data_IF_517817518312
#
_entry.id   IF_517817518312
#
_cell.length_a   1.000
_cell.length_b   1.000
_cell.length_c   1.000
_cell.angle_alpha   90.00
_cell.angle_beta   90.00
_cell.angle_gamma   90.00
#
_symmetry.space_group_name_H-M   'P 1'
#
loop_
_entity.id
_entity.type
_entity.pdbx_description
1 polymer ?
#
# COMPACT_ATOMS: atom_id res chain seq x y z
N UNK A 1 41.99 0.89 -44.69
CA UNK A 1 43.01 2.08 -45.31
C UNK A 1 43.88 2.58 -44.71
N UNK A 2 45.22 2.70 -44.62
CA UNK A 2 46.31 2.43 -43.97
C UNK A 2 46.46 4.01 -44.27
N UNK A 3 46.01 4.89 -43.32
CA UNK A 3 46.65 6.76 -43.95
C UNK A 3 47.45 6.89 -43.74
N UNK A 4 49.08 6.87 -44.92
CA UNK A 4 50.01 7.01 -44.47
C UNK A 4 50.41 8.25 -43.82
N UNK A 5 50.90 8.28 -42.92
CA UNK A 5 51.01 9.27 -41.72
C UNK A 5 52.21 10.33 -42.54
N UNK A 6 51.95 11.91 -42.36
CA UNK A 6 53.10 12.34 -42.30
C UNK A 6 54.08 12.75 -41.64
N UNK A 7 55.77 13.23 -42.43
CA UNK A 7 56.76 13.09 -41.67
C UNK A 7 56.85 14.24 -40.38
N UNK A 8 57.77 14.03 -39.76
CA UNK A 8 57.46 15.41 -39.13
C UNK A 8 58.46 16.93 -39.91
N UNK A 9 58.66 16.51 -40.90
CA UNK A 9 59.21 17.49 -41.84
C UNK A 9 57.98 17.70 -42.54
N UNK A 10 57.44 17.60 -42.91
CA UNK A 10 55.90 17.86 -43.69
C UNK A 10 55.13 18.67 -42.45
N UNK A 11 55.02 17.72 -41.38
CA UNK A 11 53.87 18.63 -40.62
C UNK A 11 54.28 20.12 -39.88
N UNK A 12 55.83 20.20 -40.18
CA UNK A 12 56.05 21.44 -40.10
C UNK A 12 56.37 22.53 -40.52
N UNK A 13 55.70 22.04 -42.19
CA UNK A 13 56.16 22.96 -43.23
C UNK A 13 54.61 23.32 -43.42
N UNK A 14 53.33 22.41 -42.76
CA UNK A 14 52.40 22.78 -42.99
C UNK A 14 51.72 23.97 -41.68
N UNK A 15 52.63 24.12 -41.08
CA UNK A 15 52.23 24.92 -39.68
C UNK A 15 54.01 25.74 -39.02
N UNK A 16 54.10 26.76 -39.99
CA UNK A 16 55.09 27.00 -39.55
C UNK A 16 55.76 28.23 -38.44
N UNK A 17 54.66 28.84 -38.42
CA UNK A 17 54.70 29.80 -37.06
C UNK A 17 54.65 29.07 -35.82
N UNK A 18 54.66 27.81 -35.62
CA UNK A 18 54.19 26.71 -34.42
C UNK A 18 55.85 26.13 -34.31
N UNK A 19 56.74 26.40 -35.67
CA UNK A 19 57.18 25.16 -35.68
C UNK A 19 58.40 25.03 -34.52
N UNK A 20 58.77 26.03 -33.99
CA UNK A 20 59.58 26.08 -33.08
C UNK A 20 59.21 25.09 -31.55
N UNK A 21 57.76 25.36 -30.94
CA UNK A 21 56.85 24.52 -30.40
C UNK A 21 56.71 23.37 -30.55
N UNK A 22 56.28 22.73 -31.91
CA UNK A 22 55.68 21.33 -32.46
C UNK A 22 56.91 20.71 -32.40
N UNK A 23 58.12 21.32 -32.93
CA UNK A 23 59.33 20.01 -33.14
C UNK A 23 59.47 19.05 -32.18
N UNK A 24 59.57 19.07 -31.25
CA UNK A 24 59.82 18.69 -29.66
C UNK A 24 58.79 17.58 -29.83
N UNK A 25 57.83 17.74 -29.69
CA UNK A 25 56.04 17.11 -29.52
C UNK A 25 56.50 16.51 -30.54
N UNK A 26 56.56 16.24 -31.92
CA UNK A 26 56.70 15.80 -32.93
C UNK A 26 57.76 14.66 -33.00
N UNK A 27 59.14 14.94 -32.32
CA UNK A 27 60.00 13.81 -32.45
C UNK A 27 59.52 13.42 -31.41
N UNK A 28 58.80 13.57 -30.38
CA UNK A 28 58.71 12.43 -28.94
C UNK A 28 57.80 11.56 -29.65
N UNK A 29 57.34 12.18 -29.86
CA UNK A 29 55.48 11.21 -30.47
C UNK A 29 56.47 10.15 -31.60
N UNK A 30 56.76 10.65 -32.17
CA UNK A 30 57.25 9.64 -33.66
C UNK A 30 58.19 8.89 -32.82
N UNK A 31 59.19 8.78 -31.82
CA UNK A 31 59.95 8.07 -30.97
C UNK A 31 58.93 6.53 -30.47
N UNK A 32 58.00 7.69 -30.08
CA UNK A 32 56.96 6.47 -29.01
C UNK A 32 56.34 5.64 -29.89
N UNK A 33 55.59 6.44 -31.29
CA UNK A 33 55.30 5.00 -32.01
C UNK A 33 56.11 4.27 -32.73
N UNK A 34 57.17 4.32 -32.37
CA UNK A 34 58.17 3.12 -33.23
C UNK A 34 58.61 2.71 -32.34
N UNK A 35 58.03 2.55 -30.67
CA UNK A 35 58.55 1.78 -29.78
C UNK A 35 56.87 0.78 -29.38
N UNK A 36 55.72 1.61 -30.33
CA UNK A 36 54.47 1.15 -30.15
C UNK A 36 54.53 -0.70 -31.18
N UNK A 37 56.07 -0.63 -32.02
CA UNK A 37 55.67 -2.15 -33.01
C UNK A 37 56.48 -3.13 -31.73
N UNK A 38 56.50 -2.60 -30.38
CA UNK A 38 56.77 -3.82 -29.64
C UNK A 38 55.57 -4.61 -29.07
N UNK A 39 55.38 -6.13 -30.02
CA UNK A 39 54.33 -6.84 -29.62
C UNK A 39 54.89 -7.86 -28.26
N UNK A 40 53.69 -7.62 -27.39
CA UNK A 40 54.20 -8.61 -26.35
C UNK A 40 54.24 -10.12 -27.05
N UNK A 41 55.10 -11.18 -26.22
CA UNK A 41 55.13 -12.79 -26.54
C UNK A 41 53.89 -13.02 -26.56
N UNK A 42 53.60 -14.17 -27.15
CA UNK A 42 52.29 -14.66 -27.11
C UNK A 42 52.23 -15.26 -25.29
N UNK A 43 53.26 -15.90 -24.99
CA UNK A 43 53.63 -16.43 -23.57
C UNK A 43 53.11 -15.40 -22.40
N UNK A 44 53.66 -14.43 -22.87
CA UNK A 44 53.51 -12.92 -21.79
C UNK A 44 51.77 -12.47 -21.85
N UNK A 45 51.46 -12.58 -22.93
CA UNK A 45 49.95 -12.26 -23.28
C UNK A 45 49.13 -13.53 -22.14
N UNK A 46 49.69 -14.68 -22.58
CA UNK A 46 49.16 -15.69 -21.89
C UNK A 46 49.13 -15.84 -20.82
N UNK A 47 50.27 -15.49 -19.72
CA UNK A 47 50.50 -15.68 -18.16
C UNK A 47 49.77 -14.46 -17.86
N UNK A 48 49.96 -13.13 -18.44
CA UNK A 48 48.60 -11.89 -18.03
C UNK A 48 47.22 -12.30 -17.61
N UNK A 49 46.63 -12.83 -19.07
CA UNK A 49 45.41 -13.39 -18.63
C UNK A 49 44.97 -13.99 -17.75
N UNK A 50 45.89 -15.28 -17.81
CA UNK A 50 45.74 -16.20 -16.71
C UNK A 50 45.77 -15.32 -15.14
N UNK A 51 46.51 -14.55 -14.91
CA UNK A 51 46.62 -13.75 -13.53
C UNK A 51 45.56 -12.76 -13.14
N UNK A 52 44.96 -12.09 -14.57
CA UNK A 52 43.37 -11.52 -14.24
C UNK A 52 42.49 -12.38 -14.10
N UNK A 53 42.42 -13.45 -14.32
CA UNK A 53 40.98 -14.11 -14.24
C UNK A 53 41.16 -14.85 -12.95
N UNK A 54 42.36 -15.10 -12.57
CA UNK A 54 42.48 -15.58 -11.08
C UNK A 54 42.47 -14.53 -9.88
N UNK A 55 42.68 -13.23 -10.20
CA UNK A 55 42.28 -12.36 -9.82
C UNK A 55 41.01 -11.47 -9.64
N UNK A 56 40.41 -11.98 -10.78
CA UNK A 56 39.14 -12.02 -10.76
C UNK A 56 38.31 -13.01 -10.20
N UNK A 57 37.92 -13.96 -10.37
CA UNK A 57 37.56 -14.94 -9.16
C UNK A 57 37.66 -14.63 -7.87
N UNK A 58 39.19 -14.10 -7.60
CA UNK A 58 39.28 -13.93 -5.95
C UNK A 58 38.66 -12.96 -5.58
N UNK A 59 38.34 -12.15 -6.32
CA UNK A 59 37.19 -10.86 -6.19
C UNK A 59 35.71 -10.80 -6.69
N UNK A 60 35.66 -12.36 -6.89
CA UNK A 60 33.99 -12.29 -6.71
C UNK A 60 33.46 -11.96 -5.27
N UNK A 61 32.59 -11.37 -4.91
CA UNK A 61 31.86 -11.39 -3.68
C UNK A 61 31.18 -12.09 -3.96
N UNK A 62 31.20 -13.24 -2.56
CA UNK A 62 30.80 -14.32 -2.19
C UNK A 62 29.03 -13.52 -1.81
N UNK A 63 28.49 -13.18 -2.29
CA UNK A 63 27.06 -12.30 -2.11
C UNK A 63 26.29 -13.30 -1.74
N UNK A 64 26.45 -13.88 -0.82
CA UNK A 64 25.46 -14.82 0.05
C UNK A 64 24.11 -13.29 0.24
N UNK A 65 23.39 -13.37 -0.35
CA UNK A 65 22.23 -13.00 -0.18
C UNK A 65 21.47 -13.81 0.48
N UNK A 66 21.90 -13.79 1.88
CA UNK A 66 21.35 -14.66 2.81
C UNK A 66 19.44 -13.97 2.53
N UNK A 67 18.51 -15.27 1.68
CA UNK A 67 17.54 -14.45 2.15
C UNK A 67 16.98 -14.62 3.69
N UNK A 68 17.04 -14.23 4.25
CA UNK A 68 16.64 -14.07 5.36
C UNK A 68 14.64 -14.84 4.93
N UNK A 69 14.30 -15.51 6.01
CA UNK A 69 13.23 -16.26 5.29
C UNK A 69 12.23 -15.35 5.09
N UNK A 70 11.40 -15.16 3.72
CA UNK A 70 10.71 -14.53 3.30
C UNK A 70 9.12 -13.96 4.10
N UNK A 71 9.22 -15.23 5.31
CA UNK A 71 8.00 -15.43 5.88
C UNK A 71 8.29 -14.38 7.35
N UNK A 72 9.25 -14.35 7.03
CA UNK A 72 9.41 -13.51 8.80
C UNK A 72 9.19 -12.04 8.67
N UNK A 73 9.44 -11.65 7.25
CA UNK A 73 8.67 -10.35 6.78
C UNK A 73 7.24 -10.48 6.52
N UNK A 74 6.54 -11.35 5.97
CA UNK A 74 5.42 -11.63 5.93
C UNK A 74 4.57 -11.72 6.87
N UNK A 75 5.12 -12.57 8.38
CA UNK A 75 4.25 -12.79 9.51
C UNK A 75 4.81 -11.04 9.88
N UNK A 76 5.74 -10.42 10.08
CA UNK A 76 5.87 -8.61 10.73
C UNK A 76 4.53 -7.76 10.00
N UNK A 77 4.90 -7.97 8.53
CA UNK A 77 3.65 -7.41 7.89
C UNK A 77 1.98 -7.45 8.11
N UNK A 78 2.20 -9.17 8.24
CA UNK A 78 0.67 -9.67 8.91
C UNK A 78 0.33 -9.15 10.33
N UNK A 79 1.38 -9.27 11.03
CA UNK A 79 1.03 -8.87 12.39
C UNK A 79 1.02 -6.85 12.95
N UNK A 80 1.35 -6.52 11.60
CA UNK A 80 1.58 -4.99 11.77
C UNK A 80 0.25 -4.78 10.92
N UNK A 81 -0.33 -5.59 9.80
CA UNK A 81 -1.29 -5.02 9.28
C UNK A 81 -2.64 -5.71 10.64
N UNK A 82 -2.58 -6.96 11.61
CA UNK A 82 -3.61 -6.82 12.31
C UNK A 82 -3.84 -6.02 13.64
N UNK A 83 -2.27 -5.29 13.83
CA UNK A 83 -2.24 -4.43 14.92
C UNK A 83 -3.01 -2.94 14.31
N UNK A 84 -2.79 -2.51 13.29
CA UNK A 84 -3.43 -1.67 12.26
C UNK A 84 -5.31 -1.73 12.26
N UNK A 85 -5.50 -2.97 11.93
CA UNK A 85 -6.42 -3.46 11.34
C UNK A 85 -7.27 -3.31 13.52
N UNK A 86 -6.66 -3.76 14.49
CA UNK A 86 -7.12 -3.46 15.76
C UNK A 86 -7.00 -2.28 16.18
N UNK A 87 -6.05 -1.48 15.54
CA UNK A 87 -6.02 0.16 16.31
C UNK A 87 -6.40 0.81 15.24
N UNK A 88 -7.52 0.48 14.12
CA UNK A 88 -8.39 1.81 13.46
C UNK A 88 -9.54 1.72 14.40
N UNK A 89 -9.66 0.60 14.90
CA UNK A 89 -11.49 0.03 15.34
C UNK A 89 -11.86 0.97 16.33
N UNK A 90 -11.11 1.67 17.46
CA UNK A 90 -10.95 2.38 18.77
C UNK A 90 -11.57 3.75 17.95
N UNK A 91 -10.90 4.54 16.97
CA UNK A 91 -11.27 5.38 16.99
C UNK A 91 -12.05 5.57 15.53
N UNK A 92 -12.33 4.74 15.18
CA UNK A 92 -13.39 4.87 13.89
C UNK A 92 -14.78 4.55 14.71
N UNK A 93 -14.70 3.52 15.43
CA UNK A 93 -16.29 3.23 16.29
C UNK A 93 -16.79 4.44 16.67
N UNK A 94 -16.30 5.68 17.41
CA UNK A 94 -17.27 6.86 17.67
C UNK A 94 -17.11 7.73 16.25
N UNK A 95 -17.09 7.39 15.33
CA UNK A 95 -17.28 8.16 13.93
C UNK A 95 -18.74 7.94 13.51
N UNK A 96 -19.13 9.52 13.36
CA UNK A 96 -20.75 9.65 12.90
C UNK A 96 -21.17 9.79 11.22
N UNK A 97 -22.25 9.68 10.90
CA UNK A 97 -22.82 10.07 9.46
C UNK A 97 -21.95 10.98 9.05
N UNK A 98 -21.10 11.19 7.90
CA UNK A 98 -20.51 12.55 7.26
C UNK A 98 -19.20 12.39 7.75
N UNK A 99 -18.48 11.99 8.36
CA UNK A 99 -17.30 11.88 9.10
C UNK A 99 -16.31 10.93 7.94
N UNK A 100 -14.69 11.29 8.13
CA UNK A 100 -14.21 10.39 6.89
C UNK A 100 -13.90 9.14 7.08
N UNK A 101 -14.32 9.13 8.59
CA UNK A 101 -14.01 7.47 8.78
C UNK A 101 -15.07 6.62 8.65
N UNK A 102 -16.57 6.91 8.93
CA UNK A 102 -17.66 6.65 8.81
C UNK A 102 -17.87 5.17 7.64
N UNK A 103 -17.45 5.66 6.32
CA UNK A 103 -17.68 4.73 5.31
C UNK A 103 -16.74 3.37 5.75
N UNK A 104 -15.49 3.76 6.86
CA UNK A 104 -14.88 2.39 7.20
C UNK A 104 -15.37 1.76 7.83
N UNK A 105 -16.04 2.37 8.90
CA UNK A 105 -16.79 1.71 10.00
C UNK A 105 -17.39 0.95 9.39
N UNK A 106 -18.33 1.08 8.74
CA UNK A 106 -19.59 0.16 7.63
C UNK A 106 -18.91 -0.92 7.13
N UNK A 107 -17.95 -0.29 6.34
CA UNK A 107 -17.50 -2.15 5.87
C UNK A 107 -16.36 -2.84 6.27
N UNK A 108 -16.35 -2.36 8.04
CA UNK A 108 -15.64 -3.57 9.05
C UNK A 108 -16.67 -4.12 9.67
N UNK A 109 -17.67 -3.33 9.55
CA UNK A 109 -18.95 -4.29 10.23
C UNK A 109 -19.53 -5.05 9.26
N UNK A 110 -19.83 -4.73 8.11
CA UNK A 110 -20.12 -6.21 6.84
C UNK A 110 -19.16 -6.92 6.99
N UNK A 111 -17.79 -6.55 6.80
CA UNK A 111 -17.41 -8.15 7.02
C UNK A 111 -17.11 -8.49 8.34
N UNK A 112 -17.16 -8.16 9.30
CA UNK A 112 -17.27 -8.65 10.64
C UNK A 112 -18.86 -9.44 10.78
N UNK A 113 -20.03 -9.08 10.28
CA UNK A 113 -21.13 -9.70 9.92
C UNK A 113 -20.78 -11.02 9.12
N UNK A 114 -20.30 -11.00 8.16
CA UNK A 114 -19.99 -11.83 6.82
C UNK A 114 -18.83 -13.15 8.02
N UNK A 115 -18.49 -13.21 8.76
CA UNK A 115 -17.95 -13.73 9.20
C UNK A 115 -18.44 -14.59 10.50
N UNK A 116 -19.45 -13.57 10.93
CA UNK A 116 -19.95 -13.91 12.66
C UNK A 116 -21.20 -15.23 12.63
N UNK A 117 -21.07 -16.29 13.28
CA UNK A 117 -21.62 -17.37 13.23
C UNK A 117 -23.33 -17.29 13.75
N UNK A 118 -24.20 -15.97 14.60
CA UNK A 118 -24.97 -15.47 14.87
C UNK A 118 -25.03 -14.09 14.15
N UNK A 119 -25.76 -13.93 13.63
CA UNK A 119 -25.72 -12.97 12.17
C UNK A 119 -27.32 -11.86 13.06
N UNK A 120 -27.83 -12.63 13.85
CA UNK A 120 -29.33 -11.74 14.68
C UNK A 120 -28.66 -11.05 15.74
N UNK A 121 -27.76 -11.54 16.35
CA UNK A 121 -26.78 -10.88 17.73
C UNK A 121 -25.90 -9.74 16.96
N UNK A 122 -24.90 -9.98 16.22
CA UNK A 122 -24.62 -9.00 15.91
C UNK A 122 -25.35 -8.28 15.12
N UNK A 123 -26.46 -8.12 14.31
CA UNK A 123 -27.42 -7.12 13.61
C UNK A 123 -28.31 -6.54 14.70
N UNK A 124 -28.40 -7.07 15.91
CA UNK A 124 -29.21 -6.38 17.25
C UNK A 124 -27.86 -5.68 17.54
N UNK A 125 -26.63 -5.70 17.66
CA UNK A 125 -25.52 -5.06 18.43
C UNK A 125 -25.56 -3.74 17.69
N UNK A 126 -25.51 -4.02 16.40
CA UNK A 126 -25.51 -2.43 15.00
C UNK A 126 -26.81 -1.98 15.09
N UNK A 127 -28.11 -2.49 15.28
CA UNK A 127 -29.32 -1.72 15.29
C UNK A 127 -29.25 -0.46 16.60
N UNK A 128 -28.62 -1.17 17.45
CA UNK A 128 -28.24 -0.62 18.88
C UNK A 128 -27.60 0.90 19.21
N UNK A 129 -26.79 0.08 18.09
CA UNK A 129 -25.45 1.43 17.85
C UNK A 129 -25.88 2.38 16.88
N UNK A 130 -27.12 1.94 15.57
CA UNK A 130 -27.20 2.84 14.82
C UNK A 130 -28.84 4.17 15.33
N UNK A 131 -29.17 3.39 15.70
CA UNK A 131 -30.32 4.20 16.94
C UNK A 131 -29.50 5.16 18.13
N UNK A 132 -28.41 4.72 18.53
CA UNK A 132 -27.86 5.97 19.06
C UNK A 132 -27.18 7.07 18.33
N UNK A 133 -26.58 6.75 17.40
CA UNK A 133 -25.90 7.32 16.06
C UNK A 133 -26.69 8.53 15.57
N UNK A 134 -28.13 7.99 15.47
CA UNK A 134 -29.41 8.70 15.21
C UNK A 134 -29.28 9.88 15.76
N UNK A 135 -29.68 9.08 17.52
CA UNK A 135 -30.25 10.03 18.36
C UNK A 135 -29.03 11.59 18.21
N UNK A 136 -27.38 10.94 18.23
CA UNK A 136 -26.42 12.17 18.28
C UNK A 136 -26.63 12.90 16.86
N UNK A 137 -26.76 12.54 16.06
CA UNK A 137 -26.81 13.84 14.90
C UNK A 137 -28.78 14.69 14.70
N UNK A 138 -29.17 14.34 15.80
CA UNK A 138 -30.86 14.74 15.68
C UNK A 138 -30.77 16.30 15.16
N UNK A 139 -31.91 16.52 14.58
CA UNK A 139 -31.67 18.19 13.87
C UNK A 139 -30.52 18.60 13.07
N UNK A 140 -29.66 17.24 13.17
CA UNK A 140 -29.02 17.96 11.30
C UNK A 140 -29.03 18.01 10.43
N UNK A 141 -30.00 18.03 9.93
CA UNK A 141 -30.83 17.82 8.39
C UNK A 141 -30.10 16.39 7.72
N UNK A 142 -29.52 16.92 6.90
CA UNK A 142 -28.37 15.52 5.87
C UNK A 142 -27.99 14.55 6.92
N UNK A 143 -27.33 14.96 7.72
CA UNK A 143 -26.64 13.65 8.65
C UNK A 143 -27.76 12.48 9.33
N UNK A 144 -28.58 13.25 9.70
CA UNK A 144 -29.53 12.91 10.32
C UNK A 144 -30.35 11.65 9.37
N UNK A 145 -30.63 12.15 8.03
CA UNK A 145 -31.21 11.83 7.00
C UNK A 145 -30.36 10.52 6.47
N UNK A 146 -28.81 10.21 6.98
CA UNK A 146 -27.85 9.61 6.35
C UNK A 146 -27.81 8.69 7.53
N UNK A 147 -28.21 8.88 8.86
CA UNK A 147 -27.78 8.18 9.76
C UNK A 147 -29.25 7.19 10.12
N UNK A 148 -30.54 7.73 9.48
CA UNK A 148 -32.00 7.33 9.90
C UNK A 148 -31.89 5.71 8.42
N UNK A 149 -31.23 6.41 7.44
CA UNK A 149 -31.05 5.33 6.19
C UNK A 149 -30.14 4.25 6.75
N UNK A 150 -29.27 4.59 7.02
CA UNK A 150 -28.24 3.50 8.02
C UNK A 150 -28.69 2.61 9.06
N UNK A 151 -29.49 3.23 10.02
CA UNK A 151 -30.56 2.56 10.81
C UNK A 151 -31.66 1.63 10.38
N UNK A 152 -32.24 2.24 8.96
CA UNK A 152 -33.50 1.76 8.60
C UNK A 152 -33.22 0.19 7.85
N UNK A 153 -32.04 0.24 7.09
CA UNK A 153 -31.18 -0.93 6.72
C UNK A 153 -30.73 -1.89 8.01
N UNK A 154 -30.40 -1.60 8.82
CA UNK A 154 -30.70 -3.04 10.27
C UNK A 154 -31.70 -3.39 10.24
N UNK A 155 -32.77 -2.56 10.34
CA UNK A 155 -34.31 -2.85 10.61
C UNK A 155 -34.39 -3.85 9.44
N UNK A 156 -34.15 -3.73 8.32
CA UNK A 156 -35.11 -4.45 7.00
C UNK A 156 -34.35 -5.74 7.33
N UNK A 157 -33.10 -5.90 7.53
CA UNK A 157 -32.28 -7.28 8.03
C UNK A 157 -32.82 -7.38 8.85
N UNK A 158 -33.06 -7.13 10.27
CA UNK A 158 -33.52 -7.71 11.50
C UNK A 158 -34.68 -8.03 11.19
N UNK A 159 -35.86 -7.54 10.13
CA UNK A 159 -37.14 -7.55 10.02
C UNK A 159 -37.37 -8.82 8.74
N UNK A 160 -36.63 -9.41 7.95
CA UNK A 160 -35.82 -10.92 7.28
C UNK A 160 -35.24 -11.62 8.74
N UNK A 161 -35.08 -11.42 9.52
CA UNK A 161 -34.70 -12.59 10.13
C UNK A 161 -35.72 -12.80 11.58
N UNK A 162 -36.83 -12.03 11.67
CA UNK A 162 -38.04 -12.65 12.41
C UNK A 162 -38.47 -13.93 12.42
N UNK A 163 -38.26 -14.57 13.21
CA UNK A 163 -38.42 -15.85 13.25
C UNK A 163 -39.10 -16.67 14.36
N UNK A 164 -39.76 -17.69 15.18
CA UNK A 164 -39.54 -18.64 16.36
C UNK A 164 -38.54 -18.37 17.71
N UNK A 165 -37.45 -18.63 16.80
CA UNK A 165 -36.35 -18.37 17.57
C UNK A 165 -35.90 -16.68 18.28
N UNK A 166 -36.18 -15.82 17.21
CA UNK A 166 -35.70 -14.46 17.61
C UNK A 166 -36.54 -13.51 17.29
N UNK A 167 -37.67 -13.83 17.12
CA UNK A 167 -38.40 -12.87 17.39
C UNK A 167 -38.67 -12.22 18.47
N UNK A 168 -38.66 -12.89 19.33
CA UNK A 168 -38.82 -12.22 21.26
C UNK A 168 -37.89 -11.12 21.43
N UNK A 169 -36.44 -11.66 20.99
CA UNK A 169 -35.14 -10.95 21.61
C UNK A 169 -35.49 -9.47 20.43
N UNK A 170 -35.85 -9.78 19.29
CA UNK A 170 -35.54 -8.60 18.34
C UNK A 170 -37.11 -7.64 18.51
N UNK A 171 -37.93 -8.05 19.11
CA UNK A 171 -39.38 -7.22 19.08
C UNK A 171 -39.23 -6.46 20.70
N UNK A 172 -37.98 -7.44 21.11
CA UNK A 172 -37.48 -6.35 23.36
C UNK A 172 -36.37 -4.81 22.26
N UNK A 173 -36.02 -5.58 21.24
CA UNK A 173 -34.76 -4.13 21.25
C UNK A 173 -35.21 -3.29 20.22
N UNK A 174 -36.36 -3.66 19.58
CA UNK A 174 -37.30 -3.01 18.56
C UNK A 174 -37.94 -1.51 19.94
N UNK A 175 -38.68 -2.51 20.77
CA UNK A 175 -39.11 -1.63 21.70
C UNK A 175 -37.94 -0.40 22.25
N UNK A 176 -37.31 -1.35 22.87
CA UNK A 176 -35.92 -0.47 23.82
C UNK A 176 -36.17 0.59 22.58
N UNK A 177 -35.62 0.54 21.02
CA UNK A 177 -35.21 1.51 20.21
C UNK A 177 -36.49 2.96 20.12
N UNK A 178 -37.87 2.13 20.05
CA UNK A 178 -38.69 3.15 19.90
C UNK A 178 -38.66 3.87 21.16
N UNK A 179 -38.64 3.80 22.24
CA UNK A 179 -38.13 4.27 23.59
C UNK A 179 -37.25 5.04 23.77
N UNK A 180 -36.00 4.67 22.78
CA UNK A 180 -34.89 5.17 22.92
C UNK A 180 -35.15 6.97 22.09
N UNK A 181 -35.24 6.63 21.17
CA UNK A 181 -35.67 7.48 19.93
C UNK A 181 -37.00 8.79 20.04
N UNK A 182 -37.87 8.11 21.18
CA UNK A 182 -38.77 8.91 21.53
C UNK A 182 -38.58 10.00 22.96
N UNK A 183 -37.54 9.52 23.53
CA UNK A 183 -36.97 10.26 24.59
C UNK A 183 -35.73 11.39 23.88
N UNK A 184 -35.38 11.27 22.41
CA UNK A 184 -34.81 11.81 21.58
C UNK A 184 -35.36 13.36 20.81
N UNK A 185 -37.00 12.32 21.50
CA UNK A 185 -37.87 13.66 19.95
C UNK A 185 -37.96 13.38 18.93
N UNK A 186 -37.31 12.16 18.63
CA UNK A 186 -37.38 11.47 17.38
C UNK A 186 -38.59 10.66 16.99
N UNK A 187 -39.03 10.37 16.14
CA UNK A 187 -39.84 9.21 15.50
C UNK A 187 -39.51 9.06 14.29
N UNK A 188 -39.75 7.61 13.95
CA UNK A 188 -39.03 6.99 13.04
C UNK A 188 -40.67 5.94 12.40
N UNK A 189 -40.69 6.11 11.32
CA UNK A 189 -41.74 5.35 10.66
C UNK A 189 -41.55 4.16 10.65
N UNK A 190 -40.67 3.35 10.24
CA UNK A 190 -40.73 2.12 9.62
C UNK A 190 -40.33 1.49 10.87
N UNK A 191 -39.66 1.79 12.20
CA UNK A 191 -39.62 1.27 13.78
C UNK A 191 -41.40 1.28 13.69
N UNK A 192 -41.83 2.32 14.16
CA UNK A 192 -43.23 1.92 14.84
C UNK A 192 -43.80 1.50 13.99
N UNK A 193 -43.79 1.05 12.43
CA UNK A 193 -44.55 -0.19 11.79
C UNK A 193 -44.26 -1.68 12.21
N UNK A 194 -42.97 -1.82 12.60
CA UNK A 194 -42.73 -2.97 12.89
C UNK A 194 -42.98 -2.92 14.49
N UNK A 195 -43.00 -2.36 14.95
CA UNK A 195 -43.46 -2.56 16.32
C UNK A 195 -45.00 -2.74 16.54
N UNK A 196 -45.91 -2.28 15.34
CA UNK A 196 -47.24 -1.97 15.40
C UNK A 196 -47.54 -3.40 14.69
N UNK A 197 -47.19 -3.79 13.93
CA UNK A 197 -47.41 -5.04 13.17
C UNK A 197 -47.17 -6.50 13.53
N UNK A 198 -46.98 -6.56 14.50
CA UNK A 198 -46.96 -7.57 15.40
C UNK A 198 -48.00 -7.53 16.53
N UNK A 199 -48.55 -6.37 16.77
CA UNK A 199 -49.87 -6.17 17.88
C UNK A 199 -50.84 -7.06 17.32
N UNK A 200 -51.50 -7.51 16.07
CA UNK A 200 -52.04 -8.36 15.72
C UNK A 200 -52.01 -9.37 15.24
#
# INVERSE_FOLDING_TARGET
>A
MRTEGYSVDQCLARYPEQAAQLRPLLVSAERLSRGRAVTPSTAFKAATRARLIARAEASRPRTSFVLRPAWQFAMAIALLALVMLASTTAVAQDSLPGEPLYGWKLNSEHVWRSVATDRVSVDLTLADRRATELTRVARSGPLEQEARNEYHEVLSRLEAEIDSENGAKIDQALLAHQKKLSQAGLRDEKLDDLVKGKKK
#
